data_IF_081203963958
#
_entry.id   IF_081203963958
#
_cell.length_a   1.000
_cell.length_b   1.000
_cell.length_c   1.000
_cell.angle_alpha   90.00
_cell.angle_beta   90.00
_cell.angle_gamma   90.00
#
_symmetry.space_group_name_H-M   'P 1'
#
loop_
_entity.id
_entity.type
_entity.pdbx_description
1 polymer ?
#
# COMPACT_ATOMS: atom_id res chain seq x y z
N UNK A 1 13.98 17.51 -9.19
CA UNK A 1 15.02 17.28 -10.26
C UNK A 1 14.65 15.29 -9.84
N UNK A 2 14.48 14.69 -10.95
CA UNK A 2 14.00 13.26 -10.64
C UNK A 2 15.53 12.87 -10.03
N UNK A 3 15.27 11.98 -9.03
CA UNK A 3 16.42 11.22 -8.29
C UNK A 3 17.24 10.31 -9.41
N UNK A 4 18.75 10.58 -9.00
CA UNK A 4 19.24 10.18 -10.47
C UNK A 4 18.79 8.36 -10.12
N UNK A 5 19.12 8.58 -9.00
CA UNK A 5 18.50 6.60 -8.63
C UNK A 5 17.15 6.15 -9.05
N UNK A 6 16.05 7.51 -9.70
CA UNK A 6 14.81 6.35 -10.26
C UNK A 6 15.18 5.96 -11.75
N UNK A 7 15.81 6.75 -12.39
CA UNK A 7 16.20 6.41 -13.29
C UNK A 7 17.33 5.26 -13.60
N UNK A 8 18.53 5.14 -12.67
CA UNK A 8 19.47 4.12 -12.90
C UNK A 8 18.60 3.25 -12.39
N UNK A 9 17.43 2.89 -11.45
CA UNK A 9 17.06 1.90 -10.65
C UNK A 9 16.27 0.85 -12.31
N UNK A 10 15.34 1.60 -12.93
CA UNK A 10 15.05 0.98 -14.14
C UNK A 10 15.51 0.72 -15.02
N UNK A 11 16.83 1.04 -15.14
CA UNK A 11 18.20 0.91 -16.39
C UNK A 11 18.73 -0.83 -15.62
N UNK A 12 18.55 -0.86 -14.35
CA UNK A 12 19.17 -1.97 -13.69
C UNK A 12 18.11 -3.08 -13.39
N UNK A 13 16.82 -2.54 -13.43
CA UNK A 13 16.15 -3.68 -13.08
C UNK A 13 14.81 -3.74 -14.44
N UNK A 14 15.00 -3.65 -15.24
CA UNK A 14 13.25 -3.10 -16.32
C UNK A 14 12.49 -3.74 -15.95
N UNK A 15 12.55 -4.84 -15.32
CA UNK A 15 10.72 -5.10 -14.70
C UNK A 15 10.56 -4.72 -13.85
N UNK A 16 11.16 -3.54 -12.66
CA UNK A 16 10.97 -2.93 -11.89
C UNK A 16 9.50 -2.30 -11.87
N UNK A 17 8.53 -2.38 -11.33
CA UNK A 17 7.13 -0.96 -11.53
C UNK A 17 7.76 0.01 -10.33
N UNK A 18 7.83 1.70 -10.56
CA UNK A 18 7.93 2.11 -9.86
C UNK A 18 6.70 3.19 -9.19
N UNK A 19 6.25 3.05 -8.28
CA UNK A 19 5.25 3.98 -7.60
C UNK A 19 5.90 5.33 -6.85
N UNK A 20 4.89 6.88 -7.71
CA UNK A 20 5.62 7.77 -7.07
C UNK A 20 4.65 8.42 -6.28
N UNK A 21 4.70 9.02 -5.22
CA UNK A 21 3.87 9.84 -4.41
C UNK A 21 4.60 11.25 -4.26
N UNK A 22 3.81 12.28 -4.27
CA UNK A 22 4.36 13.56 -4.13
C UNK A 22 3.94 13.74 -2.41
N UNK A 23 4.51 14.24 -1.96
CA UNK A 23 3.85 14.86 -0.16
C UNK A 23 3.15 15.91 -0.38
N UNK A 24 1.99 16.00 -0.04
CA UNK A 24 0.96 16.75 0.01
C UNK A 24 -0.23 16.72 1.34
N UNK A 25 -0.65 17.86 1.60
CA UNK A 25 -1.39 18.39 2.84
C UNK A 25 -2.68 17.04 2.21
N UNK A 26 -3.65 16.85 3.27
CA UNK A 26 -4.51 15.70 3.37
C UNK A 26 -5.51 16.64 2.46
N UNK A 27 -6.89 15.31 2.33
CA UNK A 27 -7.87 15.86 1.23
C UNK A 27 -8.70 17.35 2.05
N UNK A 28 -9.45 17.80 1.29
CA UNK A 28 -10.05 19.25 1.80
C UNK A 28 -11.48 18.77 1.47
N UNK A 29 -12.24 17.94 1.94
CA UNK A 29 -13.65 17.13 1.50
C UNK A 29 -14.67 18.00 1.10
N UNK A 30 -14.66 19.92 1.55
CA UNK A 30 -15.23 20.54 1.69
C UNK A 30 -15.48 21.34 0.12
N UNK A 31 -14.09 21.11 -0.74
CA UNK A 31 -14.38 21.61 -1.73
C UNK A 31 -15.41 20.52 -2.88
N UNK A 32 -15.29 21.07 -4.26
CA UNK A 32 -15.75 20.19 -5.03
C UNK A 32 -14.30 19.22 -5.51
N UNK A 33 -15.05 17.50 -5.56
CA UNK A 33 -13.79 16.95 -5.85
C UNK A 33 -13.50 16.52 -6.82
N UNK A 34 -14.37 16.67 -8.20
CA UNK A 34 -13.70 17.33 -9.58
C UNK A 34 -12.64 17.97 -9.54
N UNK A 35 -13.30 19.18 -9.37
CA UNK A 35 -11.95 20.50 -9.30
C UNK A 35 -11.11 20.49 -8.67
N UNK A 36 -10.77 20.05 -7.29
CA UNK A 36 -9.82 19.69 -6.31
C UNK A 36 -8.61 18.67 -7.15
N UNK A 37 -9.44 17.36 -7.65
CA UNK A 37 -8.40 16.92 -8.36
C UNK A 37 -8.02 17.34 -9.48
N UNK A 38 -8.14 17.89 -10.23
CA UNK A 38 -7.35 18.72 -11.20
C UNK A 38 -6.35 19.58 -11.18
N UNK A 39 -7.09 20.33 -10.15
CA UNK A 39 -6.18 21.43 -9.16
C UNK A 39 -4.88 20.52 -8.60
N UNK A 40 -4.96 19.69 -8.20
CA UNK A 40 -3.79 18.40 -7.54
C UNK A 40 -3.06 17.87 -8.42
N UNK A 41 -3.60 17.89 -9.91
CA UNK A 41 -2.84 17.40 -10.75
C UNK A 41 -1.98 18.38 -11.44
N UNK A 42 -2.29 19.19 -11.68
CA UNK A 42 -2.20 20.60 -12.24
C UNK A 42 -0.83 21.10 -11.65
N UNK A 43 -1.55 21.12 -10.38
CA UNK A 43 -0.19 21.58 -9.19
C UNK A 43 0.97 20.90 -9.22
N UNK A 44 1.01 19.66 -9.77
CA UNK A 44 2.42 18.52 -8.90
C UNK A 44 2.81 17.98 -10.76
N UNK A 45 2.22 18.68 -11.89
CA UNK A 45 2.22 18.44 -13.49
C UNK A 45 3.52 18.58 -13.66
N UNK A 46 4.07 19.40 -13.53
CA UNK A 46 6.06 19.32 -12.81
C UNK A 46 6.94 18.37 -12.86
N UNK A 47 6.58 18.30 -11.52
CA UNK A 47 7.01 17.04 -11.35
C UNK A 47 6.82 15.78 -11.74
N UNK A 48 5.35 15.02 -12.33
CA UNK A 48 5.27 14.44 -12.94
C UNK A 48 6.52 14.09 -14.60
N UNK A 49 6.54 15.32 -15.03
CA UNK A 49 7.20 15.35 -15.95
C UNK A 49 9.04 15.23 -15.78
N UNK A 50 8.90 15.65 -14.84
CA UNK A 50 10.39 15.68 -14.29
C UNK A 50 11.03 14.23 -13.66
N UNK A 51 10.33 13.04 -13.35
CA UNK A 51 9.72 12.11 -13.41
C UNK A 51 9.34 10.87 -14.35
N UNK A 52 10.48 10.78 -15.40
CA UNK A 52 9.38 9.68 -16.51
C UNK A 52 9.67 8.54 -15.98
N UNK A 53 10.35 8.20 -15.21
CA UNK A 53 10.59 6.90 -15.19
C UNK A 53 9.60 6.36 -13.97
N UNK A 54 8.31 6.81 -13.37
CA UNK A 54 7.57 6.58 -12.32
C UNK A 54 6.72 5.96 -13.08
N UNK A 55 5.71 4.52 -13.02
CA UNK A 55 5.18 3.95 -14.03
C UNK A 55 3.71 4.68 -13.50
N UNK A 56 3.35 4.68 -12.02
CA UNK A 56 2.15 5.03 -11.54
C UNK A 56 2.45 5.80 -10.58
N UNK A 57 1.49 7.04 -10.32
CA UNK A 57 1.32 8.20 -9.41
C UNK A 57 -0.08 7.69 -8.51
N UNK A 58 0.49 8.13 -7.25
CA UNK A 58 -0.71 8.20 -5.83
C UNK A 58 -1.21 9.36 -6.08
N UNK A 59 -2.42 9.03 -5.41
CA UNK A 59 -2.82 10.52 -4.45
C UNK A 59 -2.38 10.69 -3.09
N UNK A 60 -3.60 11.11 -2.58
CA UNK A 60 -3.76 11.45 -0.98
C UNK A 60 -2.86 10.70 0.03
N UNK A 61 -1.83 10.24 0.74
CA UNK A 61 -1.62 9.12 1.73
C UNK A 61 -2.77 9.26 2.55
N UNK A 62 -3.15 7.97 3.21
CA UNK A 62 -3.59 7.60 4.01
C UNK A 62 -5.28 8.57 4.03
N UNK A 63 -6.11 8.54 3.34
CA UNK A 63 -7.36 9.55 3.13
C UNK A 63 -8.08 8.89 4.00
N UNK A 64 -8.92 9.77 4.75
CA UNK A 64 -10.04 9.43 5.79
C UNK A 64 -10.80 8.36 4.99
N UNK A 65 -12.26 6.98 4.98
CA UNK A 65 -12.63 6.24 4.52
C UNK A 65 -13.89 6.76 5.09
N UNK A 66 -14.46 7.60 5.80
CA UNK A 66 -15.58 7.63 6.34
C UNK A 66 -16.62 7.80 5.08
N UNK A 67 -17.89 7.34 5.45
CA UNK A 67 -18.87 7.22 4.61
C UNK A 67 -18.99 8.18 3.39
N UNK A 68 -19.16 9.59 3.89
CA UNK A 68 -19.74 10.77 3.81
C UNK A 68 -17.75 11.21 2.55
N UNK A 69 -16.90 11.19 3.18
CA UNK A 69 -15.75 11.17 2.94
C UNK A 69 -14.96 10.53 1.44
N UNK A 70 -15.70 9.01 1.70
CA UNK A 70 -15.36 8.00 0.35
C UNK A 70 -15.95 8.27 -0.67
N UNK A 71 -17.67 8.89 -0.65
CA UNK A 71 -18.07 9.26 -1.83
C UNK A 71 -17.40 10.11 -2.50
N UNK A 72 -17.19 11.58 -1.50
CA UNK A 72 -16.04 12.42 -2.04
C UNK A 72 -14.68 12.23 -2.81
N UNK A 73 -14.39 11.56 -1.78
CA UNK A 73 -13.06 10.46 -2.54
C UNK A 73 -12.89 9.49 -3.77
N UNK A 74 -13.95 9.40 -3.92
CA UNK A 74 -14.18 8.22 -4.54
C UNK A 74 -14.49 9.10 -6.49
N UNK A 75 -15.10 9.75 -6.35
CA UNK A 75 -15.38 11.05 -7.24
C UNK A 75 -13.75 12.27 -7.47
N UNK A 76 -13.36 12.01 -6.39
CA UNK A 76 -11.87 13.03 -6.94
C UNK A 76 -11.45 11.81 -7.48
N UNK A 77 -11.05 10.47 -7.14
CA UNK A 77 -10.19 9.60 -7.66
C UNK A 77 -10.53 9.31 -9.01
N UNK A 78 -11.71 9.27 -9.49
CA UNK A 78 -12.53 9.42 -10.95
C UNK A 78 -12.10 10.14 -11.86
N UNK A 79 -12.04 11.50 -11.46
CA UNK A 79 -11.63 12.39 -11.85
C UNK A 79 -9.84 12.82 -11.98
N UNK A 80 -9.34 12.20 -10.82
CA UNK A 80 -7.63 12.36 -10.81
C UNK A 80 -6.87 11.61 -11.81
N UNK A 81 -7.85 10.33 -11.94
CA UNK A 81 -7.33 9.02 -13.19
C UNK A 81 -7.33 9.75 -14.91
N UNK A 82 -8.48 10.78 -14.90
CA UNK A 82 -8.49 11.31 -16.26
C UNK A 82 -8.03 12.13 -16.45
N UNK A 83 -7.07 12.99 -15.36
CA UNK A 83 -6.78 14.61 -15.50
C UNK A 83 -4.99 14.12 -15.78
N UNK A 84 -4.55 13.01 -15.15
CA UNK A 84 -3.45 12.53 -15.38
C UNK A 84 -3.23 11.84 -16.89
N UNK A 85 -4.46 10.91 -17.26
CA UNK A 85 -4.55 9.85 -18.54
C UNK A 85 -4.56 11.05 -19.72
N UNK A 86 -4.90 12.65 -19.67
CA UNK A 86 -5.20 13.72 -20.24
C UNK A 86 -3.54 13.89 -20.70
N UNK A 87 -2.62 13.41 -19.59
CA UNK A 87 -0.98 13.97 -20.02
C UNK A 87 -0.24 13.02 -20.17
N UNK A 88 -0.33 11.99 -19.96
CA UNK A 88 -0.27 10.23 -20.23
C UNK A 88 0.46 9.72 -18.90
N UNK A 89 -0.05 9.93 -18.07
CA UNK A 89 0.58 9.70 -16.87
C UNK A 89 -0.45 8.49 -16.30
N UNK A 90 -0.30 7.24 -15.56
CA UNK A 90 -1.27 6.61 -14.82
C UNK A 90 -1.10 6.57 -13.29
N UNK A 91 -2.35 6.63 -12.50
CA UNK A 91 -3.14 6.50 -11.57
C UNK A 91 -2.75 5.12 -10.90
N UNK A 92 -1.78 5.50 -9.77
CA UNK A 92 -2.17 4.36 -8.43
C UNK A 92 -3.30 4.85 -7.46
N UNK A 93 -4.37 4.25 -7.43
CA UNK A 93 -5.71 4.82 -6.69
C UNK A 93 -5.89 3.99 -5.22
N UNK A 94 -6.31 4.96 -4.44
CA UNK A 94 -6.82 4.50 -2.78
C UNK A 94 -5.87 5.17 -1.79
N UNK A 95 -4.34 4.40 -1.64
CA UNK A 95 -3.28 4.78 -0.95
C UNK A 95 -3.70 4.56 0.60
N UNK A 96 -5.22 3.77 1.29
CA UNK A 96 -5.90 3.55 2.40
C UNK A 96 -4.99 2.96 3.36
N UNK A 97 -4.87 3.49 4.40
CA UNK A 97 -4.55 2.94 5.73
C UNK A 97 -4.49 1.66 5.82
N UNK A 98 -3.98 0.85 6.81
CA UNK A 98 -3.98 -0.56 7.25
C UNK A 98 -5.12 -0.43 7.95
N UNK A 99 -5.84 -1.52 7.43
CA UNK A 99 -7.51 -2.23 8.51
C UNK A 99 -8.52 -1.00 8.19
N UNK A 100 -8.59 -0.08 6.75
CA UNK A 100 -9.58 0.54 6.37
C UNK A 100 -9.51 0.55 4.83
N UNK A 101 -10.80 0.92 4.00
CA UNK A 101 -11.97 1.20 5.01
C UNK A 101 -12.43 -0.01 4.67
N UNK A 102 -13.83 0.04 5.38
CA UNK A 102 -14.47 -0.81 5.83
C UNK A 102 -15.24 -1.59 4.59
N UNK A 103 -15.74 -2.93 4.44
CA UNK A 103 -16.23 -3.50 3.60
C UNK A 103 -17.08 -2.98 2.44
N UNK A 104 -17.99 -2.06 3.33
CA UNK A 104 -19.32 -1.48 2.61
C UNK A 104 -18.59 0.26 2.26
N UNK A 105 -17.65 0.52 3.27
CA UNK A 105 -17.50 1.89 2.70
C UNK A 105 -16.63 1.67 1.47
N UNK A 106 -15.56 0.82 0.94
CA UNK A 106 -15.13 -0.03 -0.11
C UNK A 106 -16.30 0.45 -1.12
N UNK A 107 -17.53 -0.46 -1.41
CA UNK A 107 -18.42 -0.14 -2.09
C UNK A 107 -18.72 0.82 -3.10
N UNK A 108 -18.54 1.90 -2.09
CA UNK A 108 -18.60 3.26 -2.73
C UNK A 108 -17.23 3.46 -3.93
N UNK A 109 -16.60 2.77 -3.30
CA UNK A 109 -15.28 3.61 -4.15
C UNK A 109 -15.11 2.56 -5.68
N UNK A 110 -16.17 1.63 -6.16
CA UNK A 110 -16.11 1.00 -7.39
C UNK A 110 -15.94 1.68 -8.51
N UNK A 111 -16.78 3.05 -8.32
CA UNK A 111 -16.84 4.10 -9.61
C UNK A 111 -15.05 4.29 -9.80
N UNK A 112 -14.10 4.11 -9.26
CA UNK A 112 -13.08 4.80 -8.89
C UNK A 112 -11.71 3.98 -9.59
N UNK A 113 -12.45 2.78 -9.25
CA UNK A 113 -11.56 1.47 -9.69
C UNK A 113 -12.37 1.15 -11.03
N UNK A 114 -13.20 1.66 -11.54
CA UNK A 114 -14.04 1.33 -12.67
C UNK A 114 -13.08 2.20 -13.81
N UNK A 115 -12.96 4.16 -13.25
CA UNK A 115 -12.40 4.92 -13.74
C UNK A 115 -10.64 4.24 -13.97
N UNK A 116 -9.96 3.91 -12.90
CA UNK A 116 -8.71 3.52 -12.97
C UNK A 116 -8.79 2.65 -14.20
N UNK A 117 -9.56 0.88 -14.39
CA UNK A 117 -9.41 0.36 -15.17
C UNK A 117 -9.38 0.64 -16.64
N UNK A 118 -10.55 1.80 -17.27
CA UNK A 118 -10.04 2.11 -18.27
C UNK A 118 -9.43 2.72 -18.59
N UNK A 119 -8.33 3.44 -17.66
CA UNK A 119 -7.04 3.97 -18.23
C UNK A 119 -5.73 3.32 -17.27
N UNK A 120 -5.91 1.78 -17.22
CA UNK A 120 -4.81 1.17 -17.14
C UNK A 120 -3.96 1.55 -15.95
N UNK A 121 -5.08 2.13 -15.27
CA UNK A 121 -4.42 2.43 -13.70
C UNK A 121 -4.66 1.17 -12.55
N UNK A 122 -3.79 1.40 -11.34
CA UNK A 122 -3.98 -0.06 -10.24
C UNK A 122 -4.29 0.52 -9.51
N UNK A 123 -4.70 -0.53 -8.23
CA UNK A 123 -4.91 -0.04 -6.88
C UNK A 123 -3.92 -0.04 -5.96
N UNK A 124 -3.43 0.95 -4.95
CA UNK A 124 -2.59 0.86 -4.24
C UNK A 124 -3.41 1.06 -2.55
N UNK A 125 -2.70 0.09 -1.91
CA UNK A 125 -2.86 -0.54 -0.39
C UNK A 125 -2.12 -0.10 0.31
N UNK A 126 -2.28 -0.20 1.83
CA UNK A 126 -1.10 0.01 2.86
C UNK A 126 -1.72 -1.64 3.80
N UNK A 127 -0.70 -2.34 4.51
CA UNK A 127 -0.93 -3.45 4.96
C UNK A 127 -0.08 -3.74 5.91
N UNK A 128 -0.54 -3.13 7.25
CA UNK A 128 0.11 -3.16 8.24
C UNK A 128 -0.27 -4.18 9.39
N UNK A 129 0.58 -4.88 10.16
CA UNK A 129 0.23 -5.53 11.49
C UNK A 129 1.21 -5.45 12.85
N UNK A 130 0.76 -5.73 13.65
CA UNK A 130 1.70 -5.64 14.86
C UNK A 130 1.44 -6.70 16.12
N UNK A 131 1.40 -7.24 16.96
CA UNK A 131 3.04 -6.91 17.32
C UNK A 131 3.96 -8.24 15.73
N UNK A 132 3.19 -8.90 15.34
CA UNK A 132 3.51 -9.53 14.14
C UNK A 132 2.87 -9.49 12.97
N UNK A 133 3.19 -9.87 11.63
CA UNK A 133 2.57 -9.59 10.70
C UNK A 133 1.10 -10.35 10.34
N UNK A 134 1.36 -11.56 10.77
CA UNK A 134 -0.09 -12.24 10.97
C UNK A 134 -1.20 -11.94 11.67
N UNK A 135 -0.95 -11.02 12.90
CA UNK A 135 -1.97 -11.03 13.63
C UNK A 135 -2.76 -10.21 13.33
N UNK A 136 -3.97 -10.67 13.36
CA UNK A 136 -5.51 -10.71 12.86
C UNK A 136 -5.53 -11.32 11.67
N UNK A 137 -4.45 -12.10 10.98
CA UNK A 137 -4.78 -13.43 9.94
C UNK A 137 -5.62 -14.42 10.10
N UNK A 138 -6.73 -14.84 9.33
CA UNK A 138 -7.79 -15.92 9.63
C UNK A 138 -8.64 -15.14 10.51
N UNK A 139 -8.81 -13.41 11.08
CA UNK A 139 -10.39 -13.01 11.29
C UNK A 139 -11.17 -12.55 10.10
N UNK A 140 -12.11 -11.84 10.39
CA UNK A 140 -13.36 -11.41 9.93
C UNK A 140 -12.98 -10.24 9.65
N UNK A 141 -13.77 -9.67 8.88
CA UNK A 141 -13.78 -8.09 8.86
C UNK A 141 -15.63 -8.21 9.44
N UNK A 142 -16.21 -6.93 9.99
CA UNK A 142 -17.30 -6.92 10.13
C UNK A 142 -18.72 -7.21 9.58
N UNK A 143 -19.60 -7.99 10.07
CA UNK A 143 -20.30 -8.55 9.26
C UNK A 143 -20.22 -9.57 8.27
N UNK A 144 -18.95 -10.18 8.63
CA UNK A 144 -18.32 -11.39 7.80
C UNK A 144 -18.24 -12.79 8.68
N UNK A 145 -18.03 -13.85 8.08
CA UNK A 145 -17.45 -14.82 8.46
C UNK A 145 -16.34 -14.93 8.77
N UNK A 146 -15.12 -15.82 9.62
CA UNK A 146 -13.63 -15.59 9.76
C UNK A 146 -13.30 -16.40 8.68
N UNK A 147 -12.32 -16.07 7.75
CA UNK A 147 -12.00 -16.71 6.55
C UNK A 147 -10.30 -17.63 7.00
N UNK A 148 -9.75 -18.59 6.86
CA UNK A 148 -8.77 -18.93 7.27
C UNK A 148 -7.40 -18.50 6.07
N UNK A 149 -7.78 -17.90 4.91
CA UNK A 149 -6.64 -17.25 4.22
C UNK A 149 -7.29 -15.72 4.18
N UNK A 150 -7.58 -15.14 4.79
CA UNK A 150 -7.57 -13.87 4.50
C UNK A 150 -7.79 -13.21 5.79
N UNK A 151 -7.19 -12.07 6.42
CA UNK A 151 -6.83 -10.94 7.63
C UNK A 151 -7.96 -9.58 7.63
N UNK A 152 -7.77 -9.72 8.73
CA UNK A 152 -8.42 -7.85 9.44
C UNK A 152 -7.63 -7.05 8.51
N UNK A 153 -6.09 -6.93 8.42
CA UNK A 153 -5.33 -6.28 8.50
C UNK A 153 -4.12 -6.61 7.12
N UNK A 154 -3.20 -7.59 7.21
CA UNK A 154 -2.69 -8.32 6.27
C UNK A 154 -3.24 -9.27 5.72
N UNK A 155 -3.34 -9.70 3.76
CA UNK A 155 -4.25 -10.19 2.91
C UNK A 155 -5.45 -9.63 3.14
N UNK A 156 -5.83 -8.62 4.10
CA UNK A 156 -7.46 -7.83 3.92
C UNK A 156 -7.97 -7.39 2.46
N UNK A 157 -6.93 -7.14 1.89
CA UNK A 157 -6.96 -6.76 0.39
C UNK A 157 -8.32 -8.40 -0.38
N UNK A 158 -8.02 -9.46 0.51
CA UNK A 158 -8.89 -10.43 -0.76
C UNK A 158 -10.16 -10.64 -0.29
N UNK A 159 -10.75 -10.01 1.26
CA UNK A 159 -12.03 -9.15 1.07
C UNK A 159 -12.70 -8.63 -0.36
N UNK A 160 -11.50 -7.27 -0.91
CA UNK A 160 -11.87 -6.80 -1.19
C UNK A 160 -11.88 -7.21 -2.47
N UNK A 161 -11.03 -7.87 -3.31
CA UNK A 161 -11.14 -8.77 -4.57
C UNK A 161 -12.00 -9.60 -4.70
N UNK A 162 -11.70 -10.81 -3.60
CA UNK A 162 -12.83 -11.64 -3.89
C UNK A 162 -13.98 -12.00 -3.98
N UNK A 163 -14.91 -10.99 -2.72
CA UNK A 163 -16.18 -11.23 -2.56
C UNK A 163 -16.81 -9.75 -3.40
N UNK A 164 -15.84 -8.80 -3.93
CA UNK A 164 -16.52 -7.18 -4.77
C UNK A 164 -15.74 -7.20 -5.95
N UNK A 165 -14.44 -7.45 -6.28
CA UNK A 165 -13.71 -7.09 -7.34
C UNK A 165 -13.94 -7.77 -8.79
N UNK A 166 -13.84 -9.00 -8.32
CA UNK A 166 -13.58 -10.27 -9.44
C UNK A 166 -15.00 -10.27 -10.08
N UNK A 167 -15.81 -10.39 -8.62
CA UNK A 167 -17.54 -10.71 -9.08
C UNK A 167 -18.07 -9.62 -10.31
N UNK A 168 -17.38 -8.56 -9.86
CA UNK A 168 -18.00 -7.46 -10.65
C UNK A 168 -17.25 -6.98 -12.05
N UNK A 169 -16.12 -7.81 -12.08
CA UNK A 169 -15.11 -7.98 -13.13
C UNK A 169 -14.04 -6.44 -13.01
N UNK A 170 -13.71 -5.96 -12.10
CA UNK A 170 -13.50 -4.87 -11.71
C UNK A 170 -12.02 -5.25 -10.82
N UNK A 171 -11.15 -6.28 -11.18
CA UNK A 171 -9.99 -6.73 -10.41
C UNK A 171 -8.55 -5.90 -11.53
N UNK A 172 -8.67 -4.74 -11.16
CA UNK A 172 -7.39 -4.05 -11.80
C UNK A 172 -5.97 -4.43 -10.87
N UNK A 173 -5.04 -4.26 -11.42
CA UNK A 173 -3.71 -4.69 -10.62
C UNK A 173 -3.88 -3.99 -9.34
N UNK A 174 -2.97 -4.96 -8.46
CA UNK A 174 -2.91 -4.22 -6.68
C UNK A 174 -1.40 -3.84 -6.90
N UNK A 175 -0.77 -2.99 -6.21
CA UNK A 175 0.33 -2.44 -5.26
C UNK A 175 -0.01 -2.64 -3.96
N UNK A 176 0.81 -2.84 -2.97
CA UNK A 176 0.86 -2.85 -1.64
C UNK A 176 2.31 -1.70 -1.38
N UNK A 177 1.67 -0.34 -1.29
CA UNK A 177 2.43 0.74 -1.63
C UNK A 177 3.08 0.47 -0.09
N UNK A 178 2.88 0.27 1.15
CA UNK A 178 3.45 0.18 2.10
C UNK A 178 3.18 -1.01 2.95
N UNK A 179 4.19 -1.92 3.62
CA UNK A 179 3.90 -3.22 4.06
C UNK A 179 4.76 -3.36 5.35
N UNK A 180 4.36 -3.77 5.90
CA UNK A 180 5.02 -4.23 7.86
C UNK A 180 4.71 -4.05 8.83
N UNK A 181 5.59 -3.95 10.02
CA UNK A 181 5.09 -3.78 10.99
C UNK A 181 4.87 -1.94 11.31
N UNK A 182 3.79 -1.89 12.00
CA UNK A 182 3.27 -0.94 12.87
C UNK A 182 2.49 -1.06 14.04
N UNK A 183 2.76 -0.30 15.03
CA UNK A 183 2.70 -0.33 16.36
C UNK A 183 1.75 0.49 16.70
N UNK A 184 0.88 1.53 15.81
CA UNK A 184 -0.05 1.92 15.62
C UNK A 184 -1.02 0.94 16.05
N UNK A 185 -1.27 -0.03 15.75
CA UNK A 185 -2.29 -1.17 15.34
C UNK A 185 -2.94 -0.60 16.90
N UNK A 186 -4.43 -0.42 16.80
CA UNK A 186 -5.07 -0.59 18.64
C UNK A 186 -5.54 -1.90 18.56
N UNK A 187 -5.69 -1.83 20.06
CA UNK A 187 -6.25 -2.97 20.31
C UNK A 187 -5.71 -4.12 20.58
N UNK A 188 -4.32 -4.50 20.15
CA UNK A 188 -3.16 -5.12 20.14
C UNK A 188 -2.80 -5.99 21.40
N UNK A 189 -2.55 -6.76 21.36
CA UNK A 189 -1.39 -7.81 22.49
C UNK A 189 0.21 -7.38 22.35
N UNK A 190 1.07 -7.79 23.31
CA UNK A 190 2.92 -6.96 22.91
C UNK A 190 3.16 -5.99 23.18
N UNK A 191 4.38 -5.61 23.47
CA UNK A 191 4.74 -4.24 23.96
C UNK A 191 4.78 -2.99 23.06
N UNK A 192 4.77 -2.04 24.05
CA UNK A 192 4.65 -0.65 23.32
C UNK A 192 5.75 -0.81 22.29
N UNK A 193 5.25 0.17 20.83
CA UNK A 193 6.42 0.24 19.70
C UNK A 193 5.79 0.69 18.95
N UNK A 194 7.01 1.73 17.63
CA UNK A 194 6.36 1.70 16.30
C UNK A 194 6.43 1.01 15.35
N UNK A 195 8.07 0.90 14.86
CA UNK A 195 8.33 0.19 13.72
C UNK A 195 8.82 -1.01 14.27
N UNK A 196 9.45 -1.74 13.32
CA UNK A 196 9.59 -3.42 13.92
C UNK A 196 10.90 -3.36 14.88
N UNK A 197 11.79 -2.33 14.55
CA UNK A 197 12.99 -2.71 15.73
C UNK A 197 12.72 -2.67 17.14
N UNK A 198 11.29 -1.95 17.29
CA UNK A 198 10.73 -2.05 18.96
C UNK A 198 10.29 -3.29 19.35
N UNK A 199 9.84 -4.11 18.19
CA UNK A 199 9.12 -5.59 18.12
C UNK A 199 10.44 -6.61 18.34
N UNK A 200 11.50 -6.20 18.05
CA UNK A 200 12.76 -7.57 17.67
C UNK A 200 12.84 -8.39 18.87
N UNK A 201 12.93 -7.82 19.67
CA UNK A 201 13.56 -7.99 21.34
C UNK A 201 11.98 -9.06 21.53
N UNK A 202 10.92 -8.87 21.78
CA UNK A 202 9.53 -9.40 21.84
C UNK A 202 9.78 -10.52 21.03
N UNK A 203 9.91 -10.47 19.68
CA UNK A 203 10.27 -11.47 18.91
C UNK A 203 10.99 -12.79 19.44
N UNK A 204 12.49 -12.44 19.70
CA UNK A 204 13.40 -13.09 19.93
C UNK A 204 12.72 -14.13 21.10
N UNK A 205 12.31 -13.61 22.40
CA UNK A 205 11.59 -13.86 23.38
C UNK A 205 10.19 -14.94 23.12
N UNK A 206 9.78 -15.23 22.19
CA UNK A 206 8.45 -15.48 21.42
C UNK A 206 9.23 -16.80 20.80
N UNK A 207 10.37 -16.70 20.30
CA UNK A 207 10.51 -17.68 19.86
C UNK A 207 10.38 -17.66 18.31
N UNK A 208 10.07 -16.61 17.29
CA UNK A 208 9.83 -16.14 16.28
C UNK A 208 11.13 -15.79 14.80
N UNK A 209 12.11 -16.23 16.01
CA UNK A 209 13.26 -15.87 15.03
C UNK A 209 14.75 -16.47 16.14
N UNK A 210 15.97 -16.05 15.90
CA UNK A 210 17.30 -16.43 16.34
C UNK A 210 17.72 -14.80 16.53
N UNK A 211 17.03 -14.16 16.07
CA UNK A 211 17.34 -12.35 16.13
C UNK A 211 16.16 -11.68 15.91
N UNK A 212 16.37 -10.29 16.06
CA UNK A 212 15.43 -9.19 15.95
C UNK A 212 15.13 -9.56 14.01
N UNK A 213 16.54 -9.47 13.83
CA UNK A 213 16.36 -9.14 11.79
C UNK A 213 16.02 -10.73 11.16
N UNK A 214 16.27 -11.63 12.04
CA UNK A 214 15.58 -12.97 11.26
C UNK A 214 14.34 -13.32 11.65
N UNK A 215 13.87 -12.16 12.49
CA UNK A 215 12.09 -12.66 13.15
C UNK A 215 11.49 -12.25 12.12
N UNK A 216 11.96 -10.90 11.74
CA UNK A 216 11.42 -9.56 10.40
C UNK A 216 11.45 -10.32 9.35
N UNK A 217 12.62 -10.70 8.81
CA UNK A 217 12.56 -11.41 7.46
C UNK A 217 11.62 -12.68 7.44
N UNK A 218 11.86 -13.19 8.55
CA UNK A 218 10.69 -14.90 8.75
C UNK A 218 9.17 -13.93 7.84
N UNK A 219 9.15 -13.29 8.63
CA UNK A 219 7.61 -12.81 8.75
C UNK A 219 7.42 -11.97 7.17
N UNK A 220 8.24 -11.33 6.74
CA UNK A 220 8.00 -10.95 5.36
C UNK A 220 8.01 -11.89 4.49
N UNK A 221 9.03 -13.02 4.54
CA UNK A 221 8.87 -13.99 3.88
C UNK A 221 7.25 -14.91 4.23
N UNK A 222 6.98 -15.02 5.10
CA UNK A 222 5.33 -15.33 5.08
C UNK A 222 4.31 -14.56 4.16
N UNK A 223 4.36 -13.00 4.47
CA UNK A 223 3.90 -12.43 3.99
C UNK A 223 3.63 -12.32 2.25
N UNK A 224 5.34 -12.61 1.19
CA UNK A 224 5.43 -12.74 0.79
C UNK A 224 5.14 -14.05 -0.26
N UNK A 225 5.34 -15.07 0.72
CA UNK A 225 5.11 -16.27 -0.08
C UNK A 225 3.07 -16.42 -0.35
N UNK A 226 2.35 -15.41 0.53
CA UNK A 226 0.87 -15.39 0.33
C UNK A 226 0.58 -14.36 -0.93
N UNK A 227 1.14 -13.42 -0.88
CA UNK A 227 1.15 -12.44 -1.98
C UNK A 227 1.16 -13.26 -3.37
N UNK A 228 2.37 -13.65 -3.64
CA UNK A 228 2.75 -14.51 -4.95
C UNK A 228 1.42 -15.42 -5.31
N UNK A 229 0.67 -15.84 -4.39
CA UNK A 229 -0.13 -16.72 -5.02
C UNK A 229 -1.93 -15.93 -5.29
N UNK A 230 -2.01 -14.66 -5.48
CA UNK A 230 -2.80 -13.68 -5.83
C UNK A 230 -1.83 -13.01 -6.87
N UNK A 231 -2.93 -12.99 -8.38
CA UNK A 231 -2.19 -13.39 -9.59
C UNK A 231 -2.40 -11.47 -9.98
N UNK A 232 -3.24 -11.17 -8.90
CA UNK A 232 -3.47 -9.70 -9.04
C UNK A 232 -2.35 -8.76 -8.53
N UNK A 233 -1.92 -9.21 -7.54
CA UNK A 233 -0.72 -8.58 -6.57
C UNK A 233 0.41 -8.55 -7.72
N UNK A 234 0.50 -7.00 -7.95
CA UNK A 234 1.95 -6.76 -8.64
C UNK A 234 3.36 -6.73 -7.73
N UNK A 235 3.15 -6.61 -6.38
CA UNK A 235 3.84 -6.13 -5.52
C UNK A 235 4.00 -6.04 -4.11
N UNK A 236 4.83 -5.68 -3.43
CA UNK A 236 4.66 -4.69 -2.49
C UNK A 236 6.32 -4.03 -2.22
N UNK A 237 5.83 -2.97 -0.90
CA UNK A 237 7.49 -2.53 -0.49
C UNK A 237 6.80 -2.42 0.83
N UNK A 238 8.17 -2.57 1.39
CA UNK A 238 8.79 -2.42 2.71
C UNK A 238 9.16 -1.50 3.26
N UNK A 239 8.15 -0.65 4.46
CA UNK A 239 8.25 0.49 5.16
C UNK A 239 9.25 0.19 6.15
N UNK A 240 10.52 1.00 5.84
CA UNK A 240 10.87 1.98 4.82
C UNK A 240 12.68 2.02 4.49
N UNK A 241 13.01 2.28 3.70
CA UNK A 241 14.56 1.87 3.25
C UNK A 241 14.84 3.41 3.66
N UNK A 242 16.15 4.06 4.59
CA UNK A 242 16.51 5.30 4.59
C UNK A 242 15.71 5.98 5.60
N UNK A 243 14.43 5.08 6.77
CA UNK A 243 13.93 6.22 7.82
C UNK A 243 14.74 6.83 8.50
N UNK A 244 14.37 8.02 9.28
CA UNK A 244 15.03 8.70 10.05
C UNK A 244 13.92 9.41 10.73
N UNK A 245 14.50 9.83 12.09
CA UNK A 245 13.58 10.79 13.09
C UNK A 245 12.62 9.77 13.31
N UNK A 246 11.34 10.42 13.44
CA UNK A 246 9.74 9.21 13.83
C UNK A 246 9.74 8.16 13.11
N UNK A 247 10.96 7.69 11.86
CA UNK A 247 10.63 6.63 11.09
C UNK A 247 12.17 5.86 11.39
N UNK A 248 12.97 6.26 11.92
CA UNK A 248 14.05 5.42 12.28
C UNK A 248 13.77 4.10 12.77
N UNK A 249 12.53 3.43 13.70
CA UNK A 249 12.58 2.35 13.95
C UNK A 249 12.42 1.43 12.57
N UNK A 250 10.96 2.16 11.80
CA UNK A 250 10.96 1.35 10.80
C UNK A 250 12.15 1.27 9.60
N UNK A 251 13.28 1.48 9.76
CA UNK A 251 14.24 1.85 9.23
C UNK A 251 14.49 -0.12 8.66
N UNK A 252 14.74 -0.06 7.26
CA UNK A 252 15.68 -1.91 6.71
C UNK A 252 16.97 -1.49 6.27
N UNK A 253 17.33 -0.45 6.17
CA UNK A 253 18.71 -0.59 5.59
C UNK A 253 19.96 -1.85 6.22
N UNK A 254 19.37 -2.08 7.59
CA UNK A 254 20.05 -3.20 8.07
C UNK A 254 19.89 -4.39 7.58
N UNK A 255 18.75 -4.49 6.48
CA UNK A 255 18.26 -5.82 6.16
C UNK A 255 18.38 -6.08 4.62
N UNK A 256 19.31 -4.97 3.72
CA UNK A 256 18.96 -5.06 2.46
C UNK A 256 19.86 -6.17 1.96
N UNK A 257 21.01 -6.08 2.25
CA UNK A 257 21.68 -7.33 2.05
C UNK A 257 20.92 -9.05 1.97
N UNK A 258 20.47 -8.85 3.18
CA UNK A 258 19.24 -10.55 3.19
C UNK A 258 18.02 -10.14 2.14
N UNK A 259 17.17 -8.97 1.96
CA UNK A 259 16.28 -9.07 1.23
C UNK A 259 16.81 -9.17 -0.07
N UNK A 260 17.93 -8.47 -0.47
CA UNK A 260 18.38 -8.74 -2.22
C UNK A 260 18.75 -10.03 -2.12
N UNK A 261 18.91 -11.11 -1.17
CA UNK A 261 19.77 -12.02 -1.28
C UNK A 261 18.52 -13.30 -1.37
N UNK A 262 17.19 -13.21 -1.03
CA UNK A 262 16.19 -13.42 -0.59
C UNK A 262 15.06 -13.35 -1.97
N UNK A 263 15.23 -12.12 -2.66
CA UNK A 263 14.59 -11.47 -3.61
C UNK A 263 15.17 -12.55 -5.22
N UNK A 264 16.37 -12.62 -4.96
CA UNK A 264 17.04 -13.47 -5.92
C UNK A 264 17.64 -14.81 -6.23
N UNK A 265 17.10 -15.14 -5.11
CA UNK A 265 16.85 -17.01 -5.18
C UNK A 265 14.66 -17.41 -4.92
N UNK A 266 14.09 -16.42 -5.30
CA UNK A 266 12.65 -16.26 -5.71
C UNK A 266 12.74 -16.34 -7.62
N UNK A 267 13.32 -16.05 -8.26
CA UNK A 267 13.85 -15.90 -9.92
C UNK A 267 14.51 -17.38 -9.75
#
# INVERSE_FOLDING_TARGET
PASPSTVSLTEASPRTITIGRINTDGPHYDQNPEQAARDFVNTQLEQYRLNPAVDYWEGYNEPDPNHDRMVWFSRFEQERVKALAEHGFRAAIGGFAAGVPEFEEFELFLAAIWEAKEHRGILSLHEYSAPVMNYGFGANLPGMEPHPERGALTFRYRWLYEEMLIPFGLDIPLVISEAGIDGIIGNRHGPAGLGWREFGQYWVEQGIGPSPEQAYLNQLAWYDAGVRRDGYVIGFTVFTAGGFGQWETYNINSLLPQLTAYASSQH
#
